data_IF_006543877511
#
_entry.id   IF_006543877511
#
_cell.length_a   1.000
_cell.length_b   1.000
_cell.length_c   1.000
_cell.angle_alpha   90.00
_cell.angle_beta   90.00
_cell.angle_gamma   90.00
#
_symmetry.space_group_name_H-M   'P 1'
#
loop_
_entity.id
_entity.type
_entity.pdbx_description
1 polymer ?
#
# COMPACT_ATOMS: atom_id res chain seq x y z
N UNK A 1 -7.82 -10.07 11.58
CA UNK A 1 -8.89 -9.97 12.28
C UNK A 1 -9.47 -8.48 12.16
N UNK A 2 -10.41 -7.75 12.05
CA UNK A 2 -10.41 -6.59 12.22
C UNK A 2 -11.76 -6.00 12.91
N UNK A 3 -11.42 -4.96 14.05
CA UNK A 3 -12.69 -4.14 14.11
C UNK A 3 -12.15 -2.69 14.33
N UNK A 4 -13.35 -2.26 13.55
CA UNK A 4 -13.34 -0.66 13.35
C UNK A 4 -12.88 0.25 15.07
N UNK A 5 -13.46 -0.18 15.89
CA UNK A 5 -13.09 0.49 16.83
C UNK A 5 -11.42 0.62 17.42
N UNK A 6 -10.60 -0.01 16.65
CA UNK A 6 -9.12 -0.19 16.79
C UNK A 6 -8.40 1.46 16.05
N UNK A 7 -9.38 1.84 15.32
CA UNK A 7 -9.18 3.28 14.52
C UNK A 7 -10.06 4.24 14.58
N UNK A 8 -10.68 4.66 15.84
CA UNK A 8 -11.58 5.50 16.39
C UNK A 8 -11.56 6.85 15.50
N UNK A 9 -10.02 6.85 15.00
CA UNK A 9 -10.05 8.10 14.07
C UNK A 9 -10.85 8.17 13.11
N UNK A 10 -11.18 6.85 11.84
CA UNK A 10 -11.79 6.76 11.19
C UNK A 10 -13.33 6.23 11.40
N UNK A 11 -14.12 6.75 10.66
CA UNK A 11 -15.55 6.41 10.39
C UNK A 11 -15.75 4.88 9.98
N UNK A 12 -15.04 4.79 8.97
CA UNK A 12 -15.33 3.39 8.68
C UNK A 12 -16.76 3.18 7.97
N UNK A 13 -17.52 4.14 7.56
CA UNK A 13 -19.14 3.94 7.63
C UNK A 13 -19.50 3.19 5.89
N UNK A 14 -18.54 3.49 4.91
CA UNK A 14 -18.15 2.55 3.93
C UNK A 14 -17.20 1.71 4.16
N UNK A 15 -17.23 0.42 4.28
CA UNK A 15 -16.58 -0.83 4.06
C UNK A 15 -16.33 -1.61 3.43
N UNK A 16 -15.21 -1.63 2.35
CA UNK A 16 -15.42 -3.00 1.40
C UNK A 16 -14.47 -3.83 1.70
N UNK A 17 -14.53 -4.95 1.67
CA UNK A 17 -13.40 -5.93 2.00
C UNK A 17 -13.01 -6.95 0.20
N UNK A 18 -12.02 -6.91 0.52
CA UNK A 18 -11.22 -7.27 -0.69
C UNK A 18 -10.40 -8.80 -0.18
N UNK A 19 -9.91 -9.57 -1.61
CA UNK A 19 -9.32 -10.78 -1.50
C UNK A 19 -8.07 -10.99 -2.27
N UNK A 20 -7.05 -10.94 -2.51
CA UNK A 20 -6.45 -11.08 -3.83
C UNK A 20 -5.23 -12.34 -3.27
N UNK A 21 -5.07 -12.51 -4.77
CA UNK A 21 -4.09 -13.87 -4.77
C UNK A 21 -3.10 -13.39 -5.75
N UNK A 22 -2.10 -14.22 -5.32
CA UNK A 22 -0.32 -13.16 -5.90
C UNK A 22 -0.18 -14.83 -5.78
N UNK A 23 0.66 -15.04 -6.95
CA UNK A 23 1.87 -16.32 -7.17
C UNK A 23 3.71 -15.41 -6.33
N UNK A 24 4.43 -16.30 -5.99
CA UNK A 24 5.34 -15.33 -5.82
C UNK A 24 6.37 -14.34 -6.71
N UNK A 25 7.08 -14.44 -6.51
CA UNK A 25 7.72 -12.95 -7.09
C UNK A 25 6.34 -11.82 -7.63
N UNK A 26 5.43 -11.87 -7.09
CA UNK A 26 4.25 -10.86 -7.75
C UNK A 26 4.97 -9.60 -6.90
N UNK A 27 4.66 -8.03 -7.65
CA UNK A 27 4.95 -7.09 -6.59
C UNK A 27 3.78 -6.62 -7.08
N UNK A 28 2.87 -5.59 -6.20
CA UNK A 28 1.62 -5.08 -6.92
C UNK A 28 2.23 -3.09 -5.71
N UNK A 29 1.67 -2.31 -6.57
CA UNK A 29 1.98 -1.08 -5.84
C UNK A 29 3.48 -0.80 -6.79
N UNK A 30 3.69 0.82 -6.48
CA UNK A 30 3.12 1.43 -5.09
C UNK A 30 1.61 2.16 -5.27
N UNK A 31 0.93 1.82 -4.24
CA UNK A 31 -0.68 2.67 -4.79
C UNK A 31 -0.56 3.88 -3.64
N UNK A 32 -1.41 4.90 -3.68
CA UNK A 32 -1.47 5.73 -2.69
C UNK A 32 -3.39 6.65 -2.79
N UNK A 33 -3.64 6.99 -1.55
CA UNK A 33 -5.11 6.80 -1.84
C UNK A 33 -4.84 8.35 -0.86
N UNK A 34 -5.78 9.58 -1.60
CA UNK A 34 -6.08 11.25 -0.74
C UNK A 34 -6.90 10.46 0.43
N UNK A 35 -8.16 9.72 -0.07
CA UNK A 35 -9.24 9.85 1.09
C UNK A 35 -9.34 8.04 2.08
N UNK A 36 -9.09 7.13 0.92
CA UNK A 36 -9.20 5.64 1.21
C UNK A 36 -8.07 5.38 2.24
N UNK A 37 -8.03 4.45 3.51
CA UNK A 37 -7.25 3.97 4.77
C UNK A 37 -7.27 2.46 4.01
N UNK A 38 -6.31 1.45 4.35
CA UNK A 38 -6.44 0.24 4.18
C UNK A 38 -5.79 -0.01 5.90
N UNK A 39 -6.66 -1.80 5.53
CA UNK A 39 -6.20 -2.94 6.52
C UNK A 39 -5.65 -3.96 6.15
N UNK A 40 -4.84 -4.88 5.93
CA UNK A 40 -4.02 -5.66 5.61
C UNK A 40 -3.76 -6.55 6.55
N UNK A 41 -4.31 -8.05 5.99
CA UNK A 41 -4.36 -9.05 6.88
C UNK A 41 -4.03 -10.27 5.24
N UNK A 42 -2.68 -10.98 6.02
CA UNK A 42 -2.08 -11.91 5.55
C UNK A 42 -3.25 -13.20 5.82
N UNK A 43 -3.70 -14.01 4.64
CA UNK A 43 -3.88 -15.47 5.13
C UNK A 43 -3.62 -16.63 5.35
N UNK A 44 -2.30 -16.42 4.16
CA UNK A 44 -1.22 -17.27 3.91
C UNK A 44 -0.38 -16.48 2.92
N UNK A 45 0.66 -17.39 3.09
CA UNK A 45 1.82 -17.02 2.50
C UNK A 45 3.00 -16.37 3.35
N UNK A 46 3.80 -15.54 2.53
CA UNK A 46 4.70 -14.67 3.01
C UNK A 46 4.46 -13.01 1.93
N UNK A 47 4.65 -12.06 2.73
CA UNK A 47 4.42 -10.79 1.20
C UNK A 47 5.52 -9.71 2.43
N UNK A 48 6.36 -9.14 1.83
CA UNK A 48 7.25 -7.96 1.76
C UNK A 48 6.33 -7.07 1.68
N UNK A 49 5.79 -5.92 2.92
CA UNK A 49 5.36 -4.61 2.45
C UNK A 49 6.03 -3.80 2.50
N UNK A 50 5.81 -3.18 1.52
CA UNK A 50 6.45 -1.37 1.43
C UNK A 50 5.71 -0.46 1.26
N UNK A 51 6.44 0.59 2.73
CA UNK A 51 5.14 1.82 2.92
C UNK A 51 6.13 2.90 2.56
N UNK A 52 5.86 4.54 2.13
CA UNK A 52 6.45 5.08 1.85
C UNK A 52 5.37 6.97 2.69
N UNK A 53 5.70 7.35 3.08
CA UNK A 53 5.38 8.73 3.10
C UNK A 53 5.33 9.54 2.86
N UNK A 54 4.11 10.19 1.52
CA UNK A 54 4.04 11.31 0.85
C UNK A 54 3.40 12.45 1.07
N UNK A 55 3.27 12.51 2.64
CA UNK A 55 2.62 13.56 3.07
C UNK A 55 3.24 14.77 3.28
N UNK A 56 3.59 15.84 2.43
CA UNK A 56 4.53 17.17 2.94
C UNK A 56 4.40 17.51 4.23
N UNK A 57 3.13 17.21 4.47
CA UNK A 57 2.64 17.91 6.00
C UNK A 57 3.16 17.08 7.43
N UNK A 58 3.39 15.82 7.04
CA UNK A 58 3.99 14.28 7.80
C UNK A 58 5.27 14.97 9.03
N UNK A 59 5.66 15.25 9.50
CA UNK A 59 6.80 14.89 10.13
C UNK A 59 8.09 13.33 10.03
N UNK A 60 7.29 12.66 9.32
CA UNK A 60 8.06 11.73 8.98
C UNK A 60 8.17 11.53 7.16
N UNK A 61 7.87 12.94 6.39
CA UNK A 61 7.79 12.77 4.81
C UNK A 61 9.28 12.31 4.36
N UNK A 62 9.00 11.49 3.30
CA UNK A 62 9.67 10.64 2.90
C UNK A 62 10.34 9.48 3.36
N UNK A 63 10.06 8.95 4.58
CA UNK A 63 10.51 8.31 5.19
C UNK A 63 9.23 6.60 5.01
N UNK A 64 10.36 5.79 4.73
CA UNK A 64 9.96 4.50 4.20
C UNK A 64 10.41 3.41 4.89
N UNK A 65 9.62 2.22 4.84
CA UNK A 65 9.78 0.86 5.69
C UNK A 65 9.29 -0.18 5.13
N UNK A 66 9.99 -1.08 5.00
CA UNK A 66 9.77 -2.56 4.50
C UNK A 66 9.70 -3.32 6.02
N UNK A 67 8.70 -4.42 5.74
CA UNK A 67 8.21 -4.96 6.28
C UNK A 67 7.84 -6.50 6.21
N UNK A 68 8.06 -7.83 6.72
CA UNK A 68 7.95 -8.74 6.29
C UNK A 68 6.45 -9.42 7.27
N UNK A 69 5.32 -9.85 6.55
CA UNK A 69 4.34 -10.31 7.48
C UNK A 69 3.70 -11.88 6.62
N UNK A 70 3.95 -12.86 7.36
CA UNK A 70 3.14 -13.81 6.97
C UNK A 70 1.67 -13.83 7.58
N UNK A 71 1.05 -15.22 6.85
CA UNK A 71 0.41 -15.76 7.39
C UNK A 71 0.53 -16.50 9.09
N UNK A 72 0.45 -16.47 9.13
CA UNK A 72 1.35 -17.33 10.62
C UNK A 72 1.40 -16.20 11.50
N UNK A 73 1.77 -14.80 11.43
CA UNK A 73 1.86 -13.42 12.37
C UNK A 73 0.43 -13.00 11.93
N UNK A 74 -0.04 -13.14 13.05
CA UNK A 74 -1.03 -12.31 13.74
C UNK A 74 -1.06 -10.91 13.10
N UNK A 75 0.00 -10.54 12.98
CA UNK A 75 -0.02 -9.29 12.28
C UNK A 75 -1.26 -8.69 11.32
N UNK A 76 -1.30 -7.52 11.75
CA UNK A 76 -2.62 -6.08 10.61
C UNK A 76 -1.60 -4.94 10.85
N UNK A 77 -1.56 -4.76 9.48
CA UNK A 77 -0.95 -3.61 8.60
C UNK A 77 -2.08 -2.28 8.59
N UNK A 78 -1.97 -1.16 9.21
CA UNK A 78 -3.50 0.24 9.02
C UNK A 78 -2.15 1.00 8.01
N UNK A 79 -2.83 1.37 7.00
CA UNK A 79 -2.19 2.17 6.45
C UNK A 79 -3.32 3.50 5.77
N UNK A 80 -2.47 4.40 6.48
CA UNK A 80 -3.28 5.56 6.57
C UNK A 80 -3.77 6.41 5.29
N UNK A 81 -4.38 7.49 4.66
CA UNK A 81 -4.49 8.50 3.54
C UNK A 81 -2.85 8.82 3.29
N UNK A 82 -2.70 8.83 1.57
CA UNK A 82 -1.40 9.44 1.79
C UNK A 82 -0.04 8.81 2.19
N UNK A 83 -0.08 7.67 2.49
CA UNK A 83 0.95 6.74 2.31
C UNK A 83 1.23 5.79 1.28
N UNK A 84 2.06 5.78 0.39
CA UNK A 84 2.55 5.11 -0.90
C UNK A 84 2.75 3.68 -0.18
N UNK A 85 1.76 2.85 -0.64
CA UNK A 85 1.93 1.50 -0.09
C UNK A 85 1.77 0.00 -1.55
N UNK A 86 2.15 -0.83 -0.95
CA UNK A 86 2.61 -2.01 -1.97
C UNK A 86 3.02 -2.92 -1.36
N UNK A 87 3.10 -4.32 -2.17
CA UNK A 87 3.53 -5.43 -1.36
C UNK A 87 4.49 -6.57 -2.25
N UNK A 88 5.36 -6.95 -2.44
CA UNK A 88 6.37 -8.29 -2.87
C UNK A 88 5.87 -9.18 -2.15
N UNK A 89 5.25 -10.49 -3.22
CA UNK A 89 5.54 -11.63 -2.79
C UNK A 89 6.39 -12.47 -2.78
N UNK A 90 6.77 -12.77 -1.44
CA UNK A 90 7.62 -13.86 -1.01
C UNK A 90 7.60 -15.38 -1.43
N UNK A 91 6.39 -15.72 -0.91
CA UNK A 91 6.12 -16.78 -1.54
C UNK A 91 4.73 -16.74 -2.49
N UNK A 92 3.92 -17.18 -2.60
CA UNK A 92 2.05 -17.43 -2.86
C UNK A 92 1.86 -17.22 -1.96
N UNK A 93 1.01 -16.18 -1.92
CA UNK A 93 0.12 -15.22 -0.74
C UNK A 93 -1.32 -15.30 -1.00
N UNK A 94 -2.09 -15.69 0.07
CA UNK A 94 -3.35 -14.80 0.00
C UNK A 94 -3.67 -13.06 0.86
N UNK A 95 -4.22 -12.23 0.62
CA UNK A 95 -4.02 -11.34 1.06
C UNK A 95 -5.56 -10.83 1.61
N UNK A 96 -5.89 -10.38 2.45
CA UNK A 96 -7.35 -10.18 2.91
C UNK A 96 -7.15 -8.23 3.08
N UNK A 97 -7.77 -7.46 2.56
CA UNK A 97 -7.70 -6.10 2.94
C UNK A 97 -9.25 -5.02 3.12
N UNK A 98 -9.40 -4.71 4.19
CA UNK A 98 -10.42 -3.82 4.55
C UNK A 98 -10.39 -2.54 4.26
N UNK A 99 -11.19 -1.77 3.49
CA UNK A 99 -11.46 -0.38 3.24
C UNK A 99 -11.88 0.34 3.42
N UNK A 100 -11.98 1.39 3.61
CA UNK A 100 -13.43 2.38 4.18
C UNK A 100 -13.87 3.48 3.24
N UNK A 101 -13.79 3.56 2.12
CA UNK A 101 -14.30 3.79 1.02
C UNK A 101 -14.60 3.04 -0.24
N UNK A 102 -15.67 2.99 -0.86
CA UNK A 102 -15.82 2.35 -2.36
C UNK A 102 -14.81 2.46 -3.27
N UNK A 103 -14.55 1.43 -3.92
CA UNK A 103 -13.32 1.63 -4.94
C UNK A 103 -14.44 2.60 -6.10
N UNK A 104 -14.00 3.67 -6.89
CA UNK A 104 -14.57 4.27 -7.91
C UNK A 104 -13.18 4.78 -8.54
N UNK A 105 -12.19 4.16 -8.73
CA UNK A 105 -10.64 4.41 -9.35
C UNK A 105 -10.57 5.64 -9.83
N UNK A 106 -10.97 6.90 -8.52
CA UNK A 106 -10.97 8.49 -8.47
C UNK A 106 -9.56 8.57 -7.75
N UNK A 107 -9.56 7.97 -6.57
CA UNK A 107 -9.19 7.78 -5.28
C UNK A 107 -7.62 7.16 -5.42
N UNK A 108 -7.52 6.46 -6.22
CA UNK A 108 -6.50 5.39 -6.53
C UNK A 108 -5.20 5.86 -7.66
N UNK A 109 -4.22 6.36 -6.92
CA UNK A 109 -2.86 6.77 -7.97
C UNK A 109 -1.49 6.02 -7.39
N UNK A 110 -1.01 6.44 -8.62
CA UNK A 110 0.64 5.33 -8.00
C UNK A 110 1.83 6.33 -8.19
N UNK A 111 2.60 5.53 -7.74
CA UNK A 111 4.50 5.53 -8.23
C UNK A 111 5.35 4.88 -8.37
N UNK A 112 6.03 5.36 -8.91
CA UNK A 112 7.01 4.31 -9.16
C UNK A 112 7.54 3.07 -7.98
N UNK A 113 7.59 1.70 -8.41
CA UNK A 113 7.97 0.52 -6.77
C UNK A 113 9.06 0.73 -6.56
N UNK A 114 10.36 0.99 -7.75
CA UNK A 114 11.28 1.54 -7.68
C UNK A 114 12.46 2.20 -7.88
N UNK A 115 11.38 3.47 -7.27
CA UNK A 115 11.90 5.21 -7.48
C UNK A 115 12.66 4.85 -6.25
N UNK A 116 14.05 5.60 -6.44
CA UNK A 116 15.62 5.16 -5.98
C UNK A 116 14.92 6.87 -5.02
N UNK A 117 14.03 7.35 -5.03
CA UNK A 117 13.77 8.94 -3.82
C UNK A 117 13.14 8.27 -2.70
N UNK A 118 12.16 7.44 -2.73
CA UNK A 118 11.81 6.10 -1.84
C UNK A 118 12.24 5.04 -1.43
N UNK A 119 13.49 4.86 -1.62
CA UNK A 119 14.59 4.25 -0.63
C UNK A 119 13.83 2.91 -0.25
N UNK A 120 12.79 1.97 -0.81
CA UNK A 120 12.28 1.10 0.09
C UNK A 120 13.55 0.09 -0.74
N UNK A 121 13.40 -0.90 0.85
CA UNK A 121 14.67 -2.08 0.09
C UNK A 121 13.65 -3.45 0.19
N UNK A 122 13.30 -3.76 -1.16
CA UNK A 122 12.91 -4.63 -1.43
C UNK A 122 12.76 -6.09 -1.22
N UNK A 123 14.49 -6.16 -1.19
CA UNK A 123 15.40 -7.29 -1.48
C UNK A 123 15.08 -8.46 -2.43
N UNK A 124 14.43 -8.26 -3.72
CA UNK A 124 13.52 -8.67 -4.86
C UNK A 124 15.08 -9.73 -5.22
N UNK A 125 15.48 -10.48 -5.62
CA UNK A 125 16.05 -11.79 -6.16
C UNK A 125 16.21 -11.34 -7.84
N UNK A 126 15.85 -10.89 -8.28
CA UNK A 126 15.77 -10.77 -9.78
C UNK A 126 14.22 -9.78 -10.40
N UNK A 127 13.59 -9.73 -11.71
CA UNK A 127 12.47 -8.98 -12.06
C UNK A 127 11.30 -9.63 -11.22
N UNK A 128 10.47 -8.81 -10.53
CA UNK A 128 9.02 -8.89 -10.14
C UNK A 128 7.99 -8.88 -11.34
N UNK A 129 6.66 -9.85 -11.15
CA UNK A 129 5.67 -9.78 -11.64
C UNK A 129 4.85 -8.38 -11.81
N UNK A 130 4.97 -7.92 -12.43
CA UNK A 130 4.27 -6.48 -12.37
C UNK A 130 2.69 -6.22 -13.28
N UNK A 131 1.26 -5.45 -12.77
CA UNK A 131 0.60 -4.92 -13.57
C UNK A 131 1.28 -4.08 -14.67
N UNK A 132 0.28 -3.69 -16.05
CA UNK A 132 0.62 -2.64 -16.89
C UNK A 132 0.33 -1.45 -16.34
N UNK A 133 0.06 -1.30 -15.47
CA UNK A 133 -0.15 -0.09 -14.39
C UNK A 133 0.77 -0.01 -13.51
N UNK A 134 1.28 -0.77 -12.95
CA UNK A 134 2.24 -0.72 -12.00
C UNK A 134 3.64 -0.09 -12.68
N UNK A 135 3.88 -0.86 -13.87
CA UNK A 135 5.34 -0.73 -14.59
C UNK A 135 5.12 0.83 -15.09
N UNK A 136 3.43 1.36 -15.42
CA UNK A 136 3.86 2.87 -15.94
C UNK A 136 3.57 3.72 -15.24
N UNK A 137 3.52 3.31 -14.04
CA UNK A 137 3.84 4.37 -12.60
C UNK A 137 4.89 5.28 -12.74
N UNK A 138 4.55 6.71 -12.67
CA UNK A 138 5.61 7.82 -12.58
C UNK A 138 6.98 8.16 -11.70
N UNK A 139 7.55 8.18 -11.81
CA UNK A 139 8.27 8.94 -10.49
C UNK A 139 7.93 9.69 -9.74
N UNK A 140 8.22 9.60 -8.75
CA UNK A 140 7.54 10.72 -7.07
C UNK A 140 8.30 12.02 -8.03
N UNK A 141 9.15 12.16 -8.22
CA UNK A 141 9.66 13.64 -8.78
C UNK A 141 8.53 14.25 -10.29
N UNK A 142 8.35 13.22 -10.53
CA UNK A 142 7.30 13.74 -12.38
C UNK A 142 5.56 13.36 -12.03
N UNK A 143 5.39 13.02 -10.80
CA UNK A 143 3.97 12.89 -10.01
C UNK A 143 3.13 14.64 -10.01
N UNK A 144 2.19 14.90 -10.71
CA UNK A 144 1.40 16.53 -10.76
C UNK A 144 1.39 16.90 -9.26
N UNK A 145 1.40 17.85 -9.10
CA UNK A 145 1.22 18.90 -7.87
C UNK A 145 -0.31 18.23 -7.33
N UNK A 146 -0.99 18.03 -8.33
CA UNK A 146 -2.42 18.20 -7.78
C UNK A 146 -3.05 16.44 -7.18
N UNK A 147 -1.81 15.77 -7.37
CA UNK A 147 -1.97 14.22 -7.63
C UNK A 147 -1.44 14.07 -6.24
N UNK A 148 -0.07 14.85 -5.70
CA UNK A 148 0.60 14.46 -4.42
C UNK A 148 -0.66 14.47 -3.27
N UNK A 149 -0.20 13.96 -1.76
CA UNK A 149 -1.13 13.81 -0.78
C UNK A 149 -1.64 14.95 -0.73
N UNK A 150 -2.69 15.85 0.17
CA UNK A 150 -2.62 16.90 0.02
C UNK A 150 -3.26 17.50 1.88
N UNK A 151 -2.73 17.92 2.52
CA UNK A 151 -3.33 18.20 3.90
C UNK A 151 -4.99 18.58 4.23
N UNK A 152 -5.60 17.31 4.64
CA UNK A 152 -7.12 17.51 4.60
C UNK A 152 -7.51 18.72 5.09
N UNK A 153 -8.58 19.37 4.47
CA UNK A 153 -9.43 20.44 5.43
C UNK A 153 -9.93 19.45 6.14
#
# INVERSE_FOLDING_TARGET
MFRDAWFPQRPWKQTQVNRSHSVANTLRGLHYHHKQADYWHCLAGTLRVGLCDLRSWSPTYGASQTIDVSGEDFTGVFIPPGIAHGFYSVTDLTLIYVVDNYYDGADELGVAWNDPALGLDWQIPGTPILSERDMANPLLSALPQNQLPVQGK
#
